data_IF_001851861956
#
_entry.id   IF_001851861956
#
_cell.length_a   1.000
_cell.length_b   1.000
_cell.length_c   1.000
_cell.angle_alpha   90.00
_cell.angle_beta   90.00
_cell.angle_gamma   90.00
#
_symmetry.space_group_name_H-M   'P 1'
#
loop_
_entity.id
_entity.type
_entity.pdbx_description
1 polymer ?
#
# COMPACT_ATOMS: atom_id res chain seq x y z
N UNK A 1 2.19 5.29 11.61
CA UNK A 1 0.80 5.24 11.04
C UNK A 1 1.11 5.60 9.54
N UNK A 2 0.84 4.95 8.72
CA UNK A 2 0.10 5.71 7.47
C UNK A 2 -1.51 5.84 7.49
N UNK A 3 -1.93 6.87 6.40
CA UNK A 3 -3.31 7.12 6.26
C UNK A 3 -3.53 8.05 5.20
N UNK A 4 -3.82 7.67 4.19
CA UNK A 4 -4.37 8.46 2.88
C UNK A 4 -5.91 9.22 2.85
N UNK A 5 -5.88 10.20 3.52
CA UNK A 5 -7.26 11.13 3.31
C UNK A 5 -7.64 12.13 1.94
N UNK A 6 -9.30 11.70 1.13
CA UNK A 6 -9.83 12.37 0.67
C UNK A 6 -10.00 13.75 0.81
N UNK A 7 -9.39 14.56 0.15
CA UNK A 7 -9.17 16.41 0.40
C UNK A 7 -10.40 16.82 0.03
N UNK A 8 -11.78 15.96 -0.50
CA UNK A 8 -12.96 16.90 -0.74
C UNK A 8 -13.68 16.20 0.50
N UNK A 9 -13.90 14.87 0.30
CA UNK A 9 -15.17 14.03 1.28
C UNK A 9 -14.48 13.48 2.74
N UNK A 10 -13.25 13.90 2.77
CA UNK A 10 -12.42 13.78 4.17
C UNK A 10 -12.61 11.70 4.40
N UNK A 11 -12.91 11.33 3.66
CA UNK A 11 -13.23 9.74 3.69
C UNK A 11 -11.49 9.47 3.41
N UNK A 12 -10.80 8.37 4.97
CA UNK A 12 -9.91 7.59 4.64
C UNK A 12 -9.95 6.99 3.38
N UNK A 13 -9.40 7.01 2.28
CA UNK A 13 -8.83 5.87 1.19
C UNK A 13 -8.02 4.89 1.37
N UNK A 14 -7.11 5.02 2.30
CA UNK A 14 -5.75 4.23 2.70
C UNK A 14 -5.31 4.40 4.03
N UNK A 15 -5.02 3.21 4.45
CA UNK A 15 -4.52 3.32 5.46
C UNK A 15 -3.74 2.23 6.29
N UNK A 16 -2.85 2.06 7.40
CA UNK A 16 -1.79 0.81 7.63
C UNK A 16 -1.33 1.06 9.14
N UNK A 17 -1.50 0.64 10.43
CA UNK A 17 -0.25 0.29 11.49
C UNK A 17 0.57 -0.32 10.73
N UNK A 18 1.95 0.32 11.06
CA UNK A 18 3.42 -0.24 11.16
C UNK A 18 4.26 -0.31 12.11
N UNK A 19 5.25 -0.89 12.70
CA UNK A 19 6.41 -0.31 13.78
C UNK A 19 7.16 0.57 12.88
N UNK A 20 7.22 0.72 11.78
CA UNK A 20 8.08 1.57 11.16
C UNK A 20 7.43 2.17 10.10
N UNK A 21 8.09 3.90 9.55
CA UNK A 21 7.63 4.51 8.77
C UNK A 21 8.32 4.45 7.48
N UNK A 22 8.67 3.17 6.64
CA UNK A 22 9.09 2.94 5.80
C UNK A 22 8.34 2.90 4.34
N UNK A 23 8.89 2.83 3.64
CA UNK A 23 8.78 2.65 1.67
C UNK A 23 7.32 1.64 1.58
N UNK A 24 8.41 0.36 2.13
CA UNK A 24 7.50 -0.98 2.30
C UNK A 24 6.47 -0.76 3.03
N UNK A 25 6.25 -0.45 4.18
CA UNK A 25 4.27 -0.18 5.04
C UNK A 25 4.09 0.85 4.22
N UNK A 26 4.78 1.68 3.67
CA UNK A 26 3.77 2.56 2.61
C UNK A 26 3.28 2.14 1.62
N UNK A 27 3.86 1.17 1.31
CA UNK A 27 3.47 0.13 -0.34
C UNK A 27 1.76 -0.52 0.17
N UNK A 28 2.19 -0.84 1.43
CA UNK A 28 1.25 -2.08 2.01
C UNK A 28 0.15 -0.96 2.35
N UNK A 29 0.24 0.13 2.08
CA UNK A 29 -0.83 1.23 2.81
C UNK A 29 -1.55 1.48 1.75
N UNK A 30 -0.60 1.73 0.91
CA UNK A 30 -1.22 2.49 -0.70
C UNK A 30 -1.93 2.01 -1.79
N UNK A 31 -0.75 0.36 -1.96
CA UNK A 31 -1.72 -0.88 -2.88
C UNK A 31 -3.31 -1.21 -3.16
N UNK A 32 -3.73 -1.83 -1.18
CA UNK A 32 -5.10 -1.74 -1.29
C UNK A 32 -6.13 -0.78 -1.64
N UNK A 33 -5.49 0.61 -1.07
CA UNK A 33 -6.03 1.89 -1.41
C UNK A 33 -6.80 2.41 -2.71
N UNK A 34 -5.41 2.12 -3.51
CA UNK A 34 -5.73 2.42 -5.07
C UNK A 34 -6.44 1.22 -5.82
N UNK A 35 -6.49 0.13 -4.85
CA UNK A 35 -7.49 -1.26 -5.70
C UNK A 35 -8.50 -1.17 -5.27
N UNK A 36 -9.28 -0.12 -4.06
CA UNK A 36 -10.43 -0.33 -3.46
C UNK A 36 -10.81 0.99 -3.89
N UNK A 37 -10.04 2.48 -3.77
CA UNK A 37 -10.74 3.49 -4.18
C UNK A 37 -10.10 3.89 -5.24
N UNK A 38 -9.85 3.43 -5.97
CA UNK A 38 -9.26 3.98 -7.10
C UNK A 38 -7.85 4.86 -7.26
N UNK A 39 -7.29 5.08 -8.68
CA UNK A 39 -5.99 6.08 -8.73
C UNK A 39 -6.59 7.34 -8.42
N UNK A 40 -6.01 8.44 -7.32
CA UNK A 40 -6.53 9.68 -7.39
C UNK A 40 -5.23 10.33 -8.66
N UNK A 41 -5.84 11.63 -9.23
CA UNK A 41 -5.06 12.78 -9.86
C UNK A 41 -3.41 13.14 -9.37
N UNK A 42 -3.64 13.56 -8.02
CA UNK A 42 -2.47 14.01 -7.27
C UNK A 42 -2.65 12.83 -5.53
N UNK A 43 -1.48 12.70 -5.68
CA UNK A 43 -0.96 12.53 -4.16
C UNK A 43 -0.39 13.48 -3.18
N UNK A 44 -0.34 14.22 -2.17
CA UNK A 44 0.33 15.15 -1.46
C UNK A 44 0.72 14.96 -0.22
N UNK A 45 2.06 14.78 -0.29
CA UNK A 45 2.99 14.26 1.27
C UNK A 45 3.37 14.95 1.71
N UNK A 46 4.21 14.74 2.59
CA UNK A 46 5.43 15.52 3.23
C UNK A 46 6.65 15.56 2.80
N UNK A 47 7.78 15.83 3.20
CA UNK A 47 9.22 15.35 2.91
C UNK A 47 9.73 14.26 3.78
N UNK A 48 8.87 13.19 4.43
CA UNK A 48 9.63 12.11 5.40
C UNK A 48 10.46 11.06 3.73
N UNK A 49 11.01 10.46 4.35
CA UNK A 49 12.18 9.77 3.29
C UNK A 49 11.02 8.52 2.87
N UNK A 50 10.55 8.24 3.36
CA UNK A 50 9.73 7.20 2.59
C UNK A 50 8.70 8.08 1.67
N UNK A 51 8.50 9.07 1.54
CA UNK A 51 7.33 9.94 0.58
C UNK A 51 8.43 10.34 -0.68
N UNK A 52 10.03 10.59 -0.09
CA UNK A 52 10.92 10.82 -1.32
C UNK A 52 11.70 9.27 -1.86
N UNK A 53 10.91 8.53 -1.36
CA UNK A 53 11.75 7.22 -2.37
C UNK A 53 11.36 7.46 -3.66
N UNK A 54 12.62 6.90 -4.11
CA UNK A 54 12.96 7.02 -6.32
C UNK A 54 11.51 5.84 -6.16
N UNK A 55 11.22 4.66 -5.56
CA UNK A 55 10.13 3.58 -5.75
C UNK A 55 8.42 4.28 -5.58
N UNK A 56 8.04 5.27 -4.84
CA UNK A 56 7.48 5.99 -4.78
C UNK A 56 6.78 6.97 -6.36
N UNK A 57 7.86 7.67 -6.55
CA UNK A 57 8.10 8.64 -7.47
C UNK A 57 7.39 7.79 -8.73
N UNK A 58 8.09 6.65 -9.08
CA UNK A 58 7.94 5.35 -10.56
C UNK A 58 6.78 4.85 -10.09
N UNK A 59 6.32 4.53 -8.57
CA UNK A 59 4.74 3.91 -8.99
C UNK A 59 3.64 5.30 -8.71
N UNK A 60 3.66 6.40 -8.62
CA UNK A 60 3.01 7.45 -8.89
C UNK A 60 2.81 7.72 -10.66
N UNK A 61 4.24 7.41 -11.20
CA UNK A 61 4.23 7.89 -12.42
C UNK A 61 4.11 6.78 -13.29
N UNK A 62 3.99 5.93 -13.09
CA UNK A 62 3.01 4.49 -13.73
C UNK A 62 1.95 4.36 -13.40
N UNK A 63 1.17 4.90 -13.28
CA UNK A 63 -0.65 5.57 -12.82
C UNK A 63 -0.94 6.14 -13.09
N UNK A 64 -0.08 7.34 -13.63
CA UNK A 64 -0.02 8.56 -13.79
C UNK A 64 -0.84 9.44 -12.50
N UNK A 65 -0.46 9.67 -11.76
CA UNK A 65 -0.52 10.07 -10.56
C UNK A 65 0.34 11.16 -10.49
N UNK A 66 0.06 12.55 -10.12
CA UNK A 66 1.42 13.24 -9.36
C UNK A 66 1.97 13.07 -8.19
N UNK A 67 2.36 13.24 -8.04
CA UNK A 67 3.55 12.96 -6.50
C UNK A 67 3.44 14.85 -6.43
N UNK A 68 3.26 15.53 -4.82
CA UNK A 68 3.47 16.63 -4.44
C UNK A 68 3.97 16.36 -3.31
N UNK A 69 4.88 17.10 -2.91
CA UNK A 69 5.16 17.72 -1.60
C UNK A 69 4.81 18.75 -0.83
N UNK A 70 4.81 18.84 0.17
CA UNK A 70 4.58 20.01 1.08
C UNK A 70 5.75 20.92 1.13
N UNK A 71 5.76 22.46 0.24
CA UNK A 71 7.05 22.98 0.82
C UNK A 71 7.77 23.04 2.14
N UNK A 72 9.16 22.82 2.04
CA UNK A 72 9.78 22.98 3.22
C UNK A 72 9.12 24.39 4.29
N UNK A 73 8.94 24.51 5.52
CA UNK A 73 8.52 25.57 6.34
C UNK A 73 7.11 25.94 6.18
N UNK A 74 6.69 25.23 5.52
CA UNK A 74 5.16 25.84 5.24
C UNK A 74 3.84 24.24 4.88
N UNK A 75 3.36 24.02 6.27
CA UNK A 75 2.89 22.89 6.67
C UNK A 75 1.45 23.36 6.16
N UNK A 76 1.07 23.95 5.21
CA UNK A 76 -0.50 24.39 4.59
C UNK A 76 -1.02 23.25 3.35
N UNK A 77 -1.74 22.96 4.18
CA UNK A 77 -2.85 21.40 3.73
C UNK A 77 -2.70 20.32 4.26
N UNK A 78 -1.60 19.80 5.15
CA UNK A 78 -1.53 18.95 6.15
C UNK A 78 -2.75 18.89 7.02
N UNK A 79 -3.18 19.54 7.56
CA UNK A 79 -4.33 20.13 8.96
C UNK A 79 -5.21 18.87 8.68
N UNK A 80 -5.94 18.75 7.63
CA UNK A 80 -6.88 17.79 7.55
C UNK A 80 -6.47 16.30 7.95
N UNK A 81 -5.35 15.79 7.65
CA UNK A 81 -4.77 14.39 8.02
C UNK A 81 -4.17 14.23 9.58
N UNK A 82 -4.07 15.52 10.34
CA UNK A 82 -3.18 15.90 11.31
C UNK A 82 -4.42 16.16 12.27
N UNK A 83 -5.86 16.78 11.87
CA UNK A 83 -6.89 16.73 12.73
C UNK A 83 -7.10 15.10 12.76
N UNK A 84 -7.05 14.27 11.51
CA UNK A 84 -7.61 12.68 11.31
C UNK A 84 -7.03 11.63 12.62
N UNK A 85 -5.19 12.04 12.52
CA UNK A 85 -4.76 10.94 13.93
C UNK A 85 -4.70 12.24 15.07
N UNK A 86 -5.88 12.88 15.24
CA UNK A 86 -6.32 13.17 16.60
C UNK A 86 -7.49 12.67 16.97
N UNK A 87 -8.54 12.50 15.66
CA UNK A 87 -9.32 11.59 15.70
C UNK A 87 -8.95 10.31 15.82
N UNK A 88 -8.25 9.78 15.44
CA UNK A 88 -7.82 8.43 15.90
C UNK A 88 -7.27 8.34 17.23
N UNK A 89 -6.44 8.93 17.70
CA UNK A 89 -6.17 8.91 19.42
C UNK A 89 -7.05 9.05 20.17
N UNK A 90 -8.19 10.36 19.88
CA UNK A 90 -9.23 10.31 20.80
C UNK A 90 -10.24 9.08 21.01
N UNK A 91 -10.35 8.76 19.63
CA UNK A 91 -11.25 8.00 19.77
C UNK A 91 -11.11 6.55 19.71
N UNK A 92 -10.12 6.59 19.07
CA UNK A 92 -9.99 3.98 18.78
C UNK A 92 -8.76 4.19 19.49
N UNK A 93 -7.92 5.24 19.68
CA UNK A 93 -6.70 4.01 20.41
C UNK A 93 -6.67 4.03 22.03
N UNK A 94 -7.91 5.37 22.47
CA UNK A 94 -8.53 5.11 24.31
C UNK A 94 -8.94 4.44 24.03
N UNK A 95 -10.08 3.42 23.29
CA UNK A 95 -10.77 2.60 23.40
C UNK A 95 -9.75 0.94 23.34
N UNK A 96 -8.58 1.20 22.92
CA UNK A 96 -7.58 0.18 22.91
C UNK A 96 -6.32 -0.07 24.67
N UNK A 97 -6.12 1.28 24.84
CA UNK A 97 -5.61 1.87 26.31
C UNK A 97 -5.95 1.14 27.50
N UNK A 98 -7.84 0.94 27.43
CA UNK A 98 -8.05 0.91 28.93
C UNK A 98 -8.22 -0.74 28.70
N UNK A 99 -8.11 -1.50 28.06
CA UNK A 99 -8.23 -3.21 28.09
C UNK A 99 -7.50 -4.08 27.55
N UNK A 100 -6.43 -3.43 26.12
CA UNK A 100 -5.52 -4.99 25.50
C UNK A 100 -3.83 -4.21 25.06
N UNK A 101 -3.68 -3.15 25.00
CA UNK A 101 -2.07 -2.95 25.24
C UNK A 101 -1.15 -3.88 25.25
N UNK A 102 -1.49 -4.99 26.45
CA UNK A 102 -1.17 -6.28 26.40
C UNK A 102 -1.60 -7.53 25.25
N UNK A 103 -2.67 -7.03 24.83
CA UNK A 103 -3.37 -8.33 24.13
C UNK A 103 -3.73 -7.69 22.41
N UNK A 104 -3.24 -6.78 22.18
CA UNK A 104 -3.06 -6.72 20.58
C UNK A 104 -1.48 -7.11 20.46
N UNK A 105 -1.35 -8.32 20.59
CA UNK A 105 -0.03 -8.65 20.03
C UNK A 105 0.39 -9.07 19.04
N UNK A 106 -0.50 -8.30 17.78
CA UNK A 106 -0.44 -8.65 15.88
C UNK A 106 -0.80 -7.67 16.15
N UNK A 107 0.07 -6.70 15.17
CA UNK A 107 -0.32 -5.67 14.17
C UNK A 107 -0.92 -5.49 12.79
N UNK A 108 -1.62 -7.09 12.79
CA UNK A 108 -2.67 -7.89 11.76
C UNK A 108 -4.11 -7.65 12.39
N UNK A 109 -4.02 -7.45 13.93
CA UNK A 109 -5.60 -7.31 14.88
C UNK A 109 -5.70 -5.84 14.37
N UNK A 110 -4.62 -5.45 15.33
CA UNK A 110 -4.67 -3.77 15.11
C UNK A 110 -5.62 -3.40 13.79
N UNK A 111 -4.48 -3.51 12.85
CA UNK A 111 -5.10 -2.98 11.25
C UNK A 111 -6.51 -3.43 10.62
N UNK A 112 -7.12 -4.74 11.38
CA UNK A 112 -8.46 -5.65 11.15
C UNK A 112 -9.19 -4.47 11.64
N UNK A 113 -9.35 -4.46 13.06
CA UNK A 113 -9.97 -3.36 14.53
C UNK A 113 -9.98 -1.74 13.50
N UNK A 114 -8.99 -1.89 13.22
CA UNK A 114 -8.93 -0.14 13.15
C UNK A 114 -9.63 0.17 11.87
N UNK A 115 -9.43 -0.70 10.43
CA UNK A 115 -10.48 -0.90 9.45
C UNK A 115 -11.93 -1.04 9.59
N UNK A 116 -11.88 -1.98 10.26
CA UNK A 116 -14.07 -2.36 10.97
C UNK A 116 -14.07 -0.50 11.57
N UNK A 117 -13.82 0.06 12.32
CA UNK A 117 -13.59 1.80 12.78
C UNK A 117 -13.79 2.86 12.49
N UNK A 118 -12.85 2.72 10.90
CA UNK A 118 -12.89 3.12 10.00
C UNK A 118 -14.09 3.38 9.39
N UNK A 119 -14.36 2.07 8.83
CA UNK A 119 -15.68 1.82 7.89
C UNK A 119 -17.09 1.63 8.71
N UNK A 120 -16.94 1.89 9.67
CA UNK A 120 -18.57 1.51 10.69
C UNK A 120 -18.65 2.78 11.45
N UNK A 121 -17.57 3.43 11.87
CA UNK A 121 -17.70 4.62 12.84
C UNK A 121 -17.48 6.34 12.06
N UNK A 122 -15.61 6.08 11.90
CA UNK A 122 -14.80 7.17 11.41
C UNK A 122 -16.00 7.68 9.90
N UNK A 123 -16.39 6.75 9.21
CA UNK A 123 -16.88 7.37 7.65
C UNK A 123 -18.25 7.61 7.68
N UNK A 124 -18.91 7.28 8.79
CA UNK A 124 -20.30 7.18 9.05
C UNK A 124 -20.67 8.25 9.74
N UNK A 125 -19.82 9.05 9.94
CA UNK A 125 -20.36 9.76 11.35
C UNK A 125 -20.29 11.00 10.73
N UNK A 126 -21.80 12.20 11.05
CA UNK A 126 -21.18 12.90 9.87
C UNK A 126 -19.84 14.21 10.38
N UNK A 127 -19.51 14.49 9.29
CA UNK A 127 -17.95 15.45 10.10
C UNK A 127 -18.29 16.92 9.86
N UNK A 128 -18.27 17.25 11.03
CA UNK A 128 -18.50 18.41 11.34
C UNK A 128 -18.01 20.03 10.65
N UNK A 129 -16.73 19.61 9.83
CA UNK A 129 -16.71 20.96 8.78
C UNK A 129 -17.59 20.60 7.58
N UNK A 130 -18.26 19.23 7.05
CA UNK A 130 -18.69 19.13 5.78
C UNK A 130 -20.08 19.05 5.78
N UNK A 131 -20.59 19.18 7.20
CA UNK A 131 -22.10 18.63 7.09
C UNK A 131 -22.37 17.31 6.69
N UNK A 132 -21.38 16.26 6.45
CA UNK A 132 -21.64 15.31 5.94
C UNK A 132 -21.36 14.29 6.27
N UNK A 133 -21.40 12.92 6.06
CA UNK A 133 -20.47 11.56 6.61
C UNK A 133 -19.71 11.22 5.48
N UNK A 134 -17.96 11.20 5.44
CA UNK A 134 -16.99 10.93 4.71
C UNK A 134 -17.44 10.13 3.42
N UNK A 135 -18.17 9.09 3.81
CA UNK A 135 -18.47 7.99 2.96
C UNK A 135 -19.43 8.20 1.85
N UNK A 136 -20.23 9.09 2.57
CA UNK A 136 -21.36 9.55 1.54
C UNK A 136 -21.11 10.46 0.87
N UNK A 137 -20.54 11.67 1.66
CA UNK A 137 -19.45 12.76 0.46
C UNK A 137 -19.03 12.15 -0.53
N UNK A 138 -18.09 11.19 -0.28
CA UNK A 138 -17.30 10.37 -1.45
C UNK A 138 -17.84 9.56 -2.25
N UNK A 139 -18.71 8.76 -2.35
CA UNK A 139 -19.94 8.20 -2.81
C UNK A 139 -20.49 8.75 -4.03
N UNK A 140 -20.42 9.95 -3.68
CA UNK A 140 -21.59 10.99 -4.44
C UNK A 140 -20.91 11.38 -5.66
N UNK A 141 -19.15 11.89 -5.01
CA UNK A 141 -18.55 12.82 -5.99
C UNK A 141 -17.76 11.81 -7.24
N UNK A 142 -17.33 10.62 -6.87
CA UNK A 142 -16.98 9.43 -7.67
C UNK A 142 -17.85 9.50 -9.00
N UNK A 143 -16.75 8.91 -10.16
CA UNK A 143 -17.44 8.45 -11.06
C UNK A 143 -18.02 7.01 -11.05
N UNK A 144 -19.00 6.46 -11.73
CA UNK A 144 -19.65 5.32 -11.92
C UNK A 144 -20.03 4.86 -13.06
N UNK A 145 -19.55 3.87 -13.51
CA UNK A 145 -18.44 3.02 -12.45
C UNK A 145 -17.25 3.60 -12.02
N UNK A 146 -16.61 3.13 -10.72
CA UNK A 146 -15.15 3.79 -10.84
C UNK A 146 -13.91 3.11 -11.36
N UNK A 147 -13.55 4.39 -11.94
CA UNK A 147 -12.36 3.64 -12.49
C UNK A 147 -11.57 2.91 -11.66
N UNK A 148 -11.21 1.46 -11.80
CA UNK A 148 -10.01 1.10 -11.26
C UNK A 148 -8.96 0.76 -12.12
N UNK A 149 -7.63 0.45 -11.86
CA UNK A 149 -6.47 -0.16 -11.73
C UNK A 149 -6.68 -1.45 -12.40
N UNK A 150 -5.60 -1.82 -13.51
CA UNK A 150 -5.93 -3.39 -14.08
C UNK A 150 -4.97 -4.21 -12.05
N UNK A 151 -4.79 -5.01 -12.10
CA UNK A 151 -4.25 -6.55 -11.55
C UNK A 151 -2.84 -6.21 -12.19
N UNK A 152 -2.49 -6.11 -13.47
CA UNK A 152 -1.10 -5.87 -14.07
C UNK A 152 -0.41 -4.30 -13.61
N UNK A 153 -1.53 -3.28 -14.17
CA UNK A 153 -1.22 -1.87 -13.77
C UNK A 153 -0.51 -1.79 -12.26
N UNK A 154 -1.37 -2.35 -11.25
CA UNK A 154 -1.24 -2.35 -9.47
C UNK A 154 0.20 -3.02 -9.62
N UNK A 155 0.34 -4.01 -10.59
CA UNK A 155 1.40 -5.09 -10.02
C UNK A 155 2.95 -4.33 -10.73
N UNK A 156 3.19 -3.82 -11.68
CA UNK A 156 3.64 -3.04 -12.73
C UNK A 156 3.92 -1.83 -11.44
N UNK A 157 3.30 -1.02 -10.72
CA UNK A 157 3.41 0.03 -10.01
C UNK A 157 4.26 -0.12 -9.17
N UNK A 158 3.77 -1.68 -8.13
CA UNK A 158 4.43 -1.34 -7.00
C UNK A 158 5.84 -2.58 -7.09
N UNK A 159 5.96 -3.04 -8.23
CA UNK A 159 7.83 -3.84 -8.58
C UNK A 159 8.86 -2.47 -8.62
N UNK A 160 9.65 -2.53 -7.74
CA UNK A 160 11.12 -1.80 -7.47
C UNK A 160 11.73 -1.88 -8.77
N UNK A 161 12.94 -0.82 -9.15
CA UNK A 161 13.80 -1.02 -10.21
C UNK A 161 14.96 -0.19 -9.84
N UNK A 162 16.14 -0.80 -10.17
CA UNK A 162 17.49 0.20 -10.00
C UNK A 162 17.88 -0.04 -11.67
N UNK A 163 18.75 1.08 -11.49
CA UNK A 163 19.71 1.22 -12.61
C UNK A 163 20.79 0.19 -12.85
N UNK A 164 21.40 -0.55 -13.58
CA UNK A 164 22.82 -1.19 -13.42
C UNK A 164 23.66 -0.76 -14.98
N UNK A 165 24.83 -0.94 -15.06
CA UNK A 165 25.69 -1.57 -16.32
C UNK A 165 26.10 -2.57 -16.16
N UNK A 166 25.74 -3.36 -17.38
CA UNK A 166 26.33 -4.71 -17.99
C UNK A 166 27.84 -4.92 -17.79
N UNK A 167 28.03 -5.56 -17.25
CA UNK A 167 29.60 -5.70 -16.88
C UNK A 167 30.25 -6.14 -18.43
N UNK A 168 31.34 -5.63 -19.17
CA UNK A 168 31.59 -5.71 -19.97
C UNK A 168 32.60 -7.19 -20.53
N UNK A 169 32.76 -7.51 -19.42
CA UNK A 169 33.35 -9.21 -19.84
C UNK A 169 32.65 -10.04 -19.22
N UNK A 170 31.55 -10.36 -18.57
CA UNK A 170 30.87 -11.36 -18.25
C UNK A 170 29.21 -11.31 -18.48
N UNK A 171 29.34 -9.95 -19.24
CA UNK A 171 27.47 -10.08 -19.39
C UNK A 171 26.61 -10.29 -18.57
N UNK A 172 27.01 -9.80 -17.06
CA UNK A 172 26.52 -9.76 -16.11
C UNK A 172 26.29 -8.48 -15.28
N UNK A 173 24.78 -8.48 -14.34
CA UNK A 173 24.54 -7.71 -13.39
C UNK A 173 24.59 -7.81 -12.17
N UNK A 174 24.83 -6.53 -10.98
CA UNK A 174 25.20 -7.06 -9.56
C UNK A 174 24.09 -6.25 -9.18
N UNK A 175 23.07 -6.87 -7.87
CA UNK A 175 22.35 -6.02 -7.23
C UNK A 175 21.67 -6.89 -5.99
N UNK A 176 22.24 -5.66 -5.11
CA UNK A 176 21.71 -6.37 -3.28
C UNK A 176 22.42 -7.41 -3.31
N UNK A 177 24.05 -7.75 -3.57
CA UNK A 177 24.83 -9.20 -2.98
C UNK A 177 24.37 -10.25 -4.58
N UNK A 178 23.78 -9.97 -4.97
CA UNK A 178 23.73 -11.05 -6.41
C UNK A 178 24.21 -10.70 -7.36
N UNK A 179 24.57 -11.41 -8.53
CA UNK A 179 25.00 -11.78 -9.70
C UNK A 179 23.70 -12.65 -10.46
N UNK A 180 23.64 -12.02 -11.82
CA UNK A 180 22.59 -12.76 -12.64
C UNK A 180 23.51 -12.40 -14.17
N UNK A 181 23.04 -13.00 -14.98
CA UNK A 181 23.23 -13.05 -16.44
C UNK A 181 22.02 -12.68 -16.65
N UNK A 182 22.37 -11.55 -17.98
CA UNK A 182 21.92 -10.94 -18.83
C UNK A 182 22.15 -11.81 -20.25
N UNK A 183 21.55 -10.56 -21.52
CA UNK A 183 21.46 -10.87 -22.94
C UNK A 183 23.01 -10.12 -22.65
N UNK A 184 23.59 -10.87 -23.52
CA UNK A 184 25.05 -10.67 -23.90
C UNK A 184 25.24 -9.22 -24.98
N UNK A 185 23.98 -9.25 -25.76
CA UNK A 185 23.62 -7.96 -26.46
C UNK A 185 23.64 -6.59 -25.77
N UNK A 186 23.45 -6.28 -24.17
CA UNK A 186 23.58 -5.70 -23.14
C UNK A 186 24.88 -5.28 -23.02
N UNK A 187 25.55 -5.86 -22.87
CA UNK A 187 26.58 -5.37 -22.73
C UNK A 187 27.51 -4.51 -22.38
N UNK A 188 27.80 -3.36 -21.36
CA UNK A 188 27.96 -2.22 -21.41
C UNK A 188 26.93 -1.05 -21.51
N UNK A 189 25.91 -1.61 -21.64
CA UNK A 189 25.00 -1.04 -21.92
C UNK A 189 24.51 -0.31 -20.43
N UNK A 190 23.28 0.65 -19.92
CA UNK A 190 22.46 0.78 -19.27
C UNK A 190 21.27 0.25 -19.48
N UNK A 191 20.72 -0.63 -18.24
CA UNK A 191 19.92 -1.45 -18.13
C UNK A 191 18.80 -1.08 -16.58
N UNK A 192 17.91 -1.31 -16.98
CA UNK A 192 16.93 -0.92 -15.57
C UNK A 192 16.56 -2.54 -15.27
N UNK A 193 16.65 -2.66 -14.13
CA UNK A 193 16.23 -3.91 -13.37
C UNK A 193 15.30 -4.01 -12.58
N UNK A 194 13.39 -4.87 -13.01
CA UNK A 194 12.55 -4.31 -12.43
C UNK A 194 12.46 -5.62 -11.69
N UNK A 195 11.82 -5.36 -10.53
CA UNK A 195 11.60 -6.77 -9.46
C UNK A 195 11.18 -6.63 -8.40
N UNK A 196 9.84 -7.85 -7.82
CA UNK A 196 9.48 -7.73 -6.51
C UNK A 196 10.09 -7.40 -5.49
N UNK A 197 10.14 -6.21 -4.62
CA UNK A 197 11.17 -6.39 -3.32
C UNK A 197 11.12 -7.22 -2.26
N UNK A 198 10.28 -8.34 -2.26
CA UNK A 198 10.15 -9.90 -1.93
C UNK A 198 10.70 -10.74 -2.38
N UNK A 199 11.09 -10.82 -3.91
CA UNK A 199 11.55 -12.02 -4.25
C UNK A 199 12.38 -11.15 -5.57
N UNK A 200 14.05 -11.24 -5.04
CA UNK A 200 14.83 -11.17 -6.05
C UNK A 200 15.51 -12.38 -7.14
N UNK A 201 14.60 -13.01 -6.81
CA UNK A 201 14.63 -15.06 -7.82
C UNK A 201 14.18 -14.52 -9.30
N UNK A 202 13.21 -13.24 -9.44
CA UNK A 202 12.14 -13.24 -10.24
C UNK A 202 12.88 -11.43 -10.46
N UNK A 203 13.73 -11.64 -11.88
CA UNK A 203 14.24 -10.04 -12.31
C UNK A 203 14.18 -9.54 -13.71
N UNK A 204 13.24 -8.87 -14.28
CA UNK A 204 13.05 -8.21 -15.54
C UNK A 204 13.77 -7.04 -15.90
N UNK A 205 14.83 -7.32 -17.19
CA UNK A 205 15.60 -6.26 -17.47
C UNK A 205 14.67 -5.63 -18.75
N UNK A 206 15.05 -4.57 -18.69
CA UNK A 206 14.56 -3.25 -19.54
C UNK A 206 15.46 -2.36 -20.08
N UNK A 207 15.76 -1.50 -21.31
CA UNK A 207 16.68 -1.57 -22.00
C UNK A 207 15.61 0.13 -22.53
N UNK A 208 15.94 1.17 -22.62
CA UNK A 208 15.43 2.49 -23.41
C UNK A 208 13.88 2.15 -22.67
N UNK A 209 13.35 1.85 -21.66
CA UNK A 209 12.02 1.61 -21.30
C UNK A 209 11.43 0.45 -21.80
N UNK A 210 11.99 -0.29 -22.74
CA UNK A 210 11.41 -1.36 -22.93
C UNK A 210 12.01 -3.05 -22.22
N UNK A 211 10.91 -3.74 -22.44
CA UNK A 211 11.73 -5.31 -21.91
C UNK A 211 12.32 -6.20 -22.85
N UNK A 212 13.45 -6.35 -22.24
CA UNK A 212 14.20 -7.22 -23.10
C UNK A 212 14.71 -8.56 -22.85
N UNK A 213 14.26 -8.95 -21.85
CA UNK A 213 14.32 -10.37 -21.48
C UNK A 213 14.27 -10.63 -19.80
N UNK A 214 14.72 -11.52 -18.87
CA UNK A 214 15.07 -11.83 -17.87
C UNK A 214 16.49 -11.98 -17.27
N UNK A 215 16.91 -11.81 -16.20
CA UNK A 215 18.53 -11.72 -16.12
C UNK A 215 18.20 -13.78 -14.61
N UNK A 216 18.88 -13.87 -15.88
CA UNK A 216 18.87 -15.82 -15.08
C UNK A 216 20.40 -15.11 -13.60
N UNK A 217 19.43 -16.12 -12.06
CA UNK A 217 20.35 -15.83 -11.34
C UNK A 217 21.93 -16.61 -11.36
N UNK A 218 22.85 -16.35 -11.11
CA UNK A 218 24.26 -16.98 -11.01
C UNK A 218 24.24 -17.20 -9.83
N UNK A 219 24.04 -16.20 -9.06
CA UNK A 219 24.50 -16.71 -7.36
C UNK A 219 23.76 -15.56 -6.56
N UNK A 220 22.71 -16.23 -5.81
CA UNK A 220 21.44 -15.63 -4.69
C UNK A 220 22.06 -16.09 -3.42
N UNK A 221 22.32 -15.10 -2.64
CA UNK A 221 22.79 -14.91 -1.59
C UNK A 221 21.51 -14.34 -0.77
N UNK A 222 20.66 -13.64 -0.93
CA UNK A 222 20.00 -12.94 -0.34
C UNK A 222 18.77 -12.88 -1.19
N UNK A 223 17.68 -13.56 -1.01
CA UNK A 223 15.99 -13.81 -1.40
C UNK A 223 15.28 -12.44 -2.10
N UNK A 224 15.35 -11.03 -0.53
CA UNK A 224 15.02 -10.14 -0.41
C UNK A 224 15.69 -8.86 -0.23
N UNK A 225 14.81 -7.86 -1.38
CA UNK A 225 15.17 -6.40 -0.95
C UNK A 225 15.85 -6.41 0.63
N UNK A 226 16.77 -5.04 1.02
CA UNK A 226 17.13 -4.69 2.31
C UNK A 226 16.29 -4.03 3.01
N UNK A 227 15.65 -3.49 2.51
CA UNK A 227 14.47 -2.46 2.77
C UNK A 227 13.01 -3.68 3.31
N UNK A 228 12.99 -4.44 2.54
CA UNK A 228 11.25 -5.32 2.90
C UNK A 228 11.91 -6.63 3.86
N UNK A 229 11.99 -5.96 4.92
CA UNK A 229 12.31 -6.50 6.26
C UNK A 229 10.91 -7.10 6.74
N UNK A 230 10.66 -7.96 7.39
CA UNK A 230 9.11 -8.79 7.76
C UNK A 230 8.97 -8.15 8.94
N UNK A 231 7.39 -7.87 9.22
CA UNK A 231 6.77 -7.69 10.89
C UNK A 231 6.90 -8.48 11.66
N UNK A 232 7.95 -8.14 12.41
CA UNK A 232 8.11 -9.72 13.56
C UNK A 232 7.66 -9.16 14.87
N UNK A 233 6.81 -9.88 15.64
CA UNK A 233 6.24 -9.22 16.72
C UNK A 233 7.18 -10.25 17.73
N UNK A 234 7.18 -9.77 18.91
CA UNK A 234 7.97 -10.56 19.75
C UNK A 234 6.66 -11.21 20.26
N UNK A 235 6.90 -12.77 21.10
CA UNK A 235 6.41 -14.03 21.07
C UNK A 235 5.24 -13.59 22.23
N UNK A 236 3.84 -14.11 22.05
CA UNK A 236 2.63 -13.69 22.68
C UNK A 236 2.19 -14.29 24.04
N UNK A 237 1.75 -13.75 24.77
CA UNK A 237 1.25 -14.03 26.37
C UNK A 237 -0.45 -14.36 26.29
N UNK A 238 -0.61 -15.62 27.04
CA UNK A 238 -2.15 -15.83 27.22
C UNK A 238 -3.29 -14.92 27.03
N UNK A 239 -4.61 -15.16 26.61
CA UNK A 239 -5.76 -14.37 26.19
C UNK A 239 -6.82 -14.18 27.67
N UNK A 240 -7.11 -13.02 27.98
CA UNK A 240 -8.44 -13.11 28.69
C UNK A 240 -9.49 -12.16 28.74
N UNK A 241 -10.62 -12.88 28.63
CA UNK A 241 -11.85 -12.49 28.34
C UNK A 241 -13.11 -11.33 28.21
N UNK A 242 -14.05 -11.94 27.10
CA UNK A 242 -15.21 -11.14 26.75
C UNK A 242 -14.50 -9.94 25.60
N UNK A 243 -15.48 -9.95 24.64
CA UNK A 243 -14.75 -8.92 23.23
C UNK A 243 -15.71 -7.95 22.97
N UNK A 244 -16.23 -6.98 22.95
CA UNK A 244 -16.37 -5.74 22.15
C UNK A 244 -16.54 -5.88 20.70
N UNK A 245 -15.32 -6.45 20.61
CA UNK A 245 -14.79 -6.20 19.40
C UNK A 245 -15.48 -6.90 18.02
N UNK A 246 -15.27 -8.23 18.89
CA UNK A 246 -16.68 -9.35 17.81
C UNK A 246 -17.93 -8.91 17.62
N UNK A 247 -18.74 -7.96 18.31
CA UNK A 247 -19.54 -7.10 18.18
C UNK A 247 -19.51 -6.21 16.38
N UNK A 248 -18.62 -5.33 16.59
CA UNK A 248 -17.68 -4.37 15.36
C UNK A 248 -17.47 -5.19 14.34
N UNK A 249 -16.68 -6.37 14.32
CA UNK A 249 -16.33 -7.09 13.24
C UNK A 249 -17.65 -7.67 12.71
N UNK A 250 -18.65 -8.49 13.67
CA UNK A 250 -19.99 -8.89 12.96
C UNK A 250 -20.58 -8.07 12.53
N UNK A 251 -20.82 -6.89 12.28
CA UNK A 251 -21.13 -6.16 11.55
C UNK A 251 -20.53 -5.15 10.17
N UNK A 252 -18.82 -5.20 10.28
CA UNK A 252 -18.08 -5.22 9.37
C UNK A 252 -18.26 -6.82 8.46
N UNK A 253 -18.15 -7.81 8.87
CA UNK A 253 -18.20 -9.08 8.32
C UNK A 253 -19.47 -9.51 7.37
N UNK A 254 -20.71 -8.69 7.88
CA UNK A 254 -22.17 -8.38 7.37
C UNK A 254 -22.02 -7.60 6.60
N UNK A 255 -21.48 -6.56 6.73
CA UNK A 255 -21.30 -5.51 5.81
C UNK A 255 -20.77 -5.97 4.12
N UNK A 256 -19.64 -6.58 4.39
CA UNK A 256 -18.45 -6.75 3.77
C UNK A 256 -19.65 -7.94 2.53
N UNK A 257 -20.23 -9.20 3.75
CA UNK A 257 -20.70 -10.09 2.87
C UNK A 257 -22.01 -9.64 1.77
N UNK A 258 -22.89 -8.24 2.26
CA UNK A 258 -23.70 -7.98 1.35
C UNK A 258 -23.76 -7.01 0.30
N UNK A 259 -21.82 -6.92 -0.05
CA UNK A 259 -20.96 -6.60 -1.39
C UNK A 259 -21.21 -7.65 -2.57
N UNK A 260 -21.88 -7.50 -3.37
CA UNK A 260 -21.37 -8.62 -4.56
C UNK A 260 -20.81 -8.89 -4.83
N UNK A 261 -20.06 -10.79 -4.41
CA UNK A 261 -18.75 -10.61 -4.68
C UNK A 261 -18.64 -11.00 -6.00
N UNK A 262 -18.09 -10.15 -6.94
CA UNK A 262 -18.41 -10.06 -8.38
C UNK A 262 -17.37 -11.48 -9.32
N UNK A 263 -16.36 -11.73 -8.23
CA UNK A 263 -15.60 -12.93 -8.67
C UNK A 263 -16.04 -14.01 -8.88
N UNK A 264 -17.36 -14.84 -7.86
CA UNK A 264 -17.83 -15.64 -7.83
C UNK A 264 -19.35 -16.00 -8.90
N UNK A 265 -19.57 -14.74 -9.48
CA UNK A 265 -20.40 -14.79 -10.87
C UNK A 265 -19.78 -15.00 -12.15
N UNK A 266 -18.41 -15.09 -11.98
CA UNK A 266 -17.55 -15.48 -13.36
C UNK A 266 -17.30 -16.74 -13.36
N UNK A 267 -17.13 -17.21 -12.31
CA UNK A 267 -16.99 -19.26 -12.42
C UNK A 267 -18.03 -19.88 -13.12
N UNK A 268 -19.24 -19.66 -12.52
CA UNK A 268 -20.81 -20.30 -12.59
C UNK A 268 -21.16 -20.37 -14.46
N UNK A 269 -20.60 -19.58 -15.10
CA UNK A 269 -20.97 -19.22 -16.44
C UNK A 269 -20.17 -19.97 -16.92
N UNK A 270 -19.36 -20.91 -16.86
CA UNK A 270 -18.03 -22.05 -17.53
C UNK A 270 -18.49 -23.13 -17.70
N UNK A 271 -19.51 -24.11 -16.87
CA UNK A 271 -20.00 -25.15 -16.71
C UNK A 271 -21.38 -25.26 -17.04
N UNK A 272 -22.05 -24.60 -18.10
CA UNK A 272 -23.18 -24.80 -18.87
C UNK A 272 -23.35 -24.46 -20.30
N UNK A 273 -21.86 -25.42 -20.91
CA UNK A 273 -21.84 -25.46 -22.20
C UNK A 273 -21.69 -26.88 -22.66
#
# INVERSE_FOLDING_TARGET
>A
MFAFIDNHSRAIVGHRFGFAEDTVRLAAALRPALGARGVPETIYVDNGSCFVDAWLLRACASLAIKLTHSKPGRPQGRGKIERFFRTVRDQFLVELDDRRVGEIEHLTELNRLFAAWVETVYHRTVHTETGQAPIERWLRSIPKPLPLPSQADLREAFLWSEIRTVNKKSATVSLHSNTYDVDPMLVGMRVELVFDPFDLTDIEVRAAGKPVGKAVPQHVGRHTHPKAKPETPAEPAAPTGIDYLKVLEGEHAAATRKGINYASLIDDSREAR
#
